data_IF_326195708313
#
_entry.id   IF_326195708313
#
_cell.length_a   1.000
_cell.length_b   1.000
_cell.length_c   1.000
_cell.angle_alpha   90.00
_cell.angle_beta   90.00
_cell.angle_gamma   90.00
#
_symmetry.space_group_name_H-M   'P 1'
#
loop_
_entity.id
_entity.type
_entity.pdbx_description
1 polymer ?
#
# COMPACT_ATOMS: atom_id res chain seq x y z
N UNK A 1 -1.29 14.96 -7.40
CA UNK A 1 -1.74 16.30 -6.61
C UNK A 1 -0.31 16.93 -6.72
N UNK A 2 0.02 18.27 -7.18
CA UNK A 2 1.62 18.89 -7.02
C UNK A 2 1.51 20.04 -6.17
N UNK A 3 2.41 19.95 -5.29
CA UNK A 3 2.52 21.18 -3.93
C UNK A 3 3.83 21.42 -4.00
N UNK A 4 4.36 22.70 -4.38
CA UNK A 4 5.39 23.34 -3.98
C UNK A 4 5.63 23.56 -2.74
N UNK A 5 6.40 23.39 -1.79
CA UNK A 5 6.54 23.56 -0.51
C UNK A 5 7.57 24.90 -0.22
N UNK A 6 7.35 26.28 -0.06
CA UNK A 6 8.23 27.35 -0.88
C UNK A 6 9.19 27.96 0.74
N UNK A 7 8.72 26.78 1.17
CA UNK A 7 9.96 26.96 2.40
C UNK A 7 11.27 26.38 2.52
N UNK A 8 11.03 25.20 2.03
CA UNK A 8 11.88 24.47 1.76
C UNK A 8 12.72 24.03 0.36
N UNK A 9 12.00 25.31 -0.79
CA UNK A 9 12.30 24.96 -1.80
C UNK A 9 12.52 23.82 -2.88
N UNK A 10 11.29 22.89 -1.98
CA UNK A 10 11.46 21.96 -2.70
C UNK A 10 10.08 21.40 -3.23
N UNK A 11 9.50 20.36 -4.19
CA UNK A 11 8.74 20.38 -5.13
C UNK A 11 8.19 19.34 -4.41
N UNK A 12 7.04 19.15 -4.22
CA UNK A 12 6.27 17.58 -3.28
C UNK A 12 5.35 17.32 -4.27
N UNK A 13 5.18 16.51 -4.67
CA UNK A 13 4.05 15.77 -5.98
C UNK A 13 3.45 13.91 -4.76
N UNK A 14 2.16 14.29 -5.03
CA UNK A 14 1.60 13.21 -4.24
C UNK A 14 0.58 12.95 -5.06
N UNK A 15 0.85 11.59 -5.66
CA UNK A 15 0.36 11.34 -7.13
C UNK A 15 -0.54 9.74 -6.09
N UNK A 16 -1.73 10.19 -6.74
CA UNK A 16 -2.70 8.78 -5.97
C UNK A 16 -3.29 8.36 -7.23
N UNK A 17 -3.48 6.93 -7.26
CA UNK A 17 -4.06 6.51 -8.30
C UNK A 17 -4.96 4.94 -7.98
N UNK A 18 -6.31 5.38 -8.01
CA UNK A 18 -7.29 4.31 -7.65
C UNK A 18 -7.37 3.11 -8.62
N UNK A 19 -6.76 2.29 -8.31
CA UNK A 19 -6.59 0.90 -9.06
C UNK A 19 -8.01 -0.11 -9.07
N UNK A 20 -8.26 -0.02 -8.05
CA UNK A 20 -10.25 -0.47 -7.84
C UNK A 20 -10.69 -0.29 -6.45
N UNK A 21 -11.82 -0.08 -6.22
CA UNK A 21 -12.77 0.74 -5.66
C UNK A 21 -14.34 -0.37 -5.74
N UNK A 22 -14.66 -0.62 -4.73
CA UNK A 22 -16.28 -1.14 -4.43
C UNK A 22 -16.10 -2.31 -3.91
N UNK A 23 -16.94 -3.22 -3.45
CA UNK A 23 -17.36 -4.52 -3.00
C UNK A 23 -16.51 -5.86 -3.58
N UNK A 24 -15.91 -5.73 -4.77
CA UNK A 24 -14.94 -6.64 -5.57
C UNK A 24 -13.71 -6.71 -5.48
N UNK A 25 -13.25 -5.44 -4.80
CA UNK A 25 -11.87 -5.14 -4.52
C UNK A 25 -11.18 -3.91 -4.55
N UNK A 26 -10.66 -3.27 -3.79
CA UNK A 26 -9.98 -1.97 -3.11
C UNK A 26 -8.50 -2.28 -3.22
N UNK A 27 -7.81 -0.73 -4.36
CA UNK A 27 -6.34 -0.78 -3.73
C UNK A 27 -6.22 0.43 -4.56
N UNK A 28 -4.99 1.26 -3.44
CA UNK A 28 -4.73 2.66 -4.05
C UNK A 28 -3.44 2.50 -4.33
N UNK A 29 -3.14 3.40 -5.01
CA UNK A 29 -1.59 3.94 -5.13
C UNK A 29 -0.94 5.21 -4.73
N UNK A 30 -0.10 4.90 -3.82
CA UNK A 30 0.46 6.26 -3.29
C UNK A 30 1.65 6.69 -3.42
N UNK A 31 2.15 7.64 -3.92
CA UNK A 31 3.29 8.13 -4.15
C UNK A 31 3.90 9.45 -3.99
N UNK A 32 5.01 10.11 -3.66
CA UNK A 32 5.49 10.90 -3.35
C UNK A 32 6.76 11.10 -4.10
N UNK A 33 7.05 10.51 -4.99
CA UNK A 33 8.25 10.76 -6.06
C UNK A 33 9.20 10.16 -5.83
N UNK A 34 9.35 9.48 -4.42
CA UNK A 34 10.52 8.94 -3.64
C UNK A 34 9.83 7.40 -3.42
N UNK A 35 8.75 7.54 -2.24
CA UNK A 35 8.22 6.48 -1.80
C UNK A 35 6.80 6.38 -2.31
N UNK A 36 6.95 4.80 -2.90
CA UNK A 36 5.72 4.55 -3.10
C UNK A 36 5.06 3.09 -2.29
N UNK A 37 3.61 3.43 -1.76
CA UNK A 37 3.07 2.53 -1.10
C UNK A 37 1.27 1.94 -1.86
N UNK A 38 0.75 0.63 -1.49
CA UNK A 38 -0.30 0.20 -2.04
C UNK A 38 -1.14 0.34 -0.83
N UNK A 39 -2.18 0.97 -0.79
CA UNK A 39 -3.07 0.77 0.74
C UNK A 39 -4.41 -0.05 -0.13
N UNK A 40 -4.17 -0.95 0.50
CA UNK A 40 -5.04 -2.31 0.68
C UNK A 40 -4.45 -3.02 -0.75
N UNK A 41 -5.00 -4.18 -0.73
CA UNK A 41 -4.89 -5.11 -2.50
C UNK A 41 -5.90 -5.84 -2.41
N UNK A 42 -7.01 -5.39 -2.55
CA UNK A 42 -7.99 -6.43 -2.97
C UNK A 42 -8.47 -7.32 -3.67
N UNK A 43 -7.51 -7.48 -4.57
CA UNK A 43 -7.79 -8.07 -5.74
C UNK A 43 -6.50 -9.15 -5.96
N UNK A 44 -6.36 -10.13 -6.74
CA UNK A 44 -5.38 -10.99 -7.00
C UNK A 44 -4.45 -10.22 -7.12
N UNK A 45 -3.22 -11.04 -7.05
CA UNK A 45 -1.74 -10.32 -7.03
C UNK A 45 -1.76 -10.13 -8.52
N UNK A 46 -1.62 -10.81 -9.59
CA UNK A 46 -2.14 -10.74 -10.89
C UNK A 46 -2.83 -9.44 -11.09
N UNK A 47 -3.73 -9.25 -10.82
CA UNK A 47 -4.73 -8.30 -11.01
C UNK A 47 -4.12 -6.65 -10.80
N UNK A 48 -4.17 -6.79 -9.62
CA UNK A 48 -3.37 -5.53 -9.08
C UNK A 48 -1.73 -5.26 -9.72
N UNK A 49 -0.88 -6.24 -10.06
CA UNK A 49 0.27 -5.77 -11.06
C UNK A 49 0.31 -5.52 -12.65
N UNK A 50 -1.18 -6.03 -12.79
CA UNK A 50 -1.68 -6.06 -14.63
C UNK A 50 -2.22 -4.19 -14.52
N UNK A 51 -2.91 -3.70 -13.25
CA UNK A 51 -3.54 -2.14 -13.30
C UNK A 51 -2.55 -1.91 -12.93
N UNK A 52 -1.29 -1.99 -12.28
CA UNK A 52 0.08 -1.05 -12.61
C UNK A 52 0.89 -0.82 -13.26
N UNK A 53 1.09 -1.72 -14.09
CA UNK A 53 1.68 -1.85 -15.46
C UNK A 53 1.03 -0.63 -16.66
N UNK A 54 -0.34 -1.23 -16.49
CA UNK A 54 -1.35 -0.52 -16.95
C UNK A 54 -0.97 1.08 -17.56
N UNK A 55 -0.59 1.42 -16.21
CA UNK A 55 -0.24 2.85 -15.96
C UNK A 55 1.14 3.59 -15.44
N UNK A 56 1.83 2.42 -16.59
CA UNK A 56 3.48 2.31 -16.32
C UNK A 56 3.97 2.40 -14.86
N UNK A 57 3.29 1.90 -14.04
CA UNK A 57 4.18 1.57 -12.95
C UNK A 57 4.36 -0.20 -12.85
N UNK A 58 5.28 -0.50 -11.83
CA UNK A 58 6.02 -1.53 -11.39
C UNK A 58 5.73 -2.08 -10.13
N UNK A 59 5.31 -2.98 -9.67
CA UNK A 59 5.26 -3.37 -8.23
C UNK A 59 6.88 -3.43 -7.17
N UNK A 60 7.42 -3.73 -8.50
CA UNK A 60 9.51 -3.37 -7.67
C UNK A 60 9.44 -2.41 -7.09
N UNK A 61 8.91 -1.08 -7.45
CA UNK A 61 9.09 -0.19 -6.97
C UNK A 61 8.03 0.65 -5.45
N UNK A 62 7.19 -0.51 -5.58
CA UNK A 62 6.74 0.15 -4.56
C UNK A 62 7.50 -0.31 -3.08
N UNK A 63 7.05 0.47 -2.17
CA UNK A 63 8.22 0.35 -0.78
C UNK A 63 7.22 -0.90 0.74
N UNK A 64 6.23 -0.56 0.61
CA UNK A 64 5.15 -1.10 1.32
C UNK A 64 3.79 -1.48 1.09
N UNK A 65 3.20 -2.60 1.80
CA UNK A 65 1.50 -2.37 1.41
C UNK A 65 1.36 -1.64 2.99
N UNK A 66 0.65 -1.24 3.00
CA UNK A 66 -0.45 -0.89 4.00
C UNK A 66 -2.12 -1.30 4.13
N UNK A 67 -2.74 -2.26 4.91
CA UNK A 67 -3.69 -2.99 5.21
C UNK A 67 -4.61 -2.20 6.12
N UNK A 68 -5.87 -2.17 5.32
CA UNK A 68 -6.76 -0.90 6.64
C UNK A 68 -7.67 -2.06 7.09
N UNK A 69 -8.12 -3.29 5.94
CA UNK A 69 -9.18 -3.82 6.73
C UNK A 69 -8.36 -5.13 6.47
N UNK A 70 -9.35 -5.96 7.43
CA UNK A 70 -9.17 -7.59 7.20
C UNK A 70 -10.13 -8.37 6.43
N UNK A 71 -10.98 -7.35 5.44
CA UNK A 71 -11.91 -7.92 4.46
C UNK A 71 -11.02 -8.56 3.03
N UNK A 72 -11.74 -9.29 2.74
CA UNK A 72 -11.16 -10.27 1.61
C UNK A 72 -11.02 -9.13 0.10
N UNK A 73 -11.98 -8.08 0.13
CA UNK A 73 -11.97 -6.64 -0.72
C UNK A 73 -10.82 -5.51 -0.50
N UNK A 74 -10.22 -5.90 0.41
CA UNK A 74 -8.81 -5.32 0.65
C UNK A 74 -7.53 -5.66 1.37
N UNK A 75 -7.35 -7.59 1.16
CA UNK A 75 -6.67 -8.26 1.42
C UNK A 75 -5.74 -9.29 0.26
N UNK A 76 -6.59 -9.41 -0.49
CA UNK A 76 -6.71 -10.16 -1.01
C UNK A 76 -5.38 -10.70 -1.79
N UNK A 77 -4.57 -9.72 -2.45
CA UNK A 77 -3.41 -9.86 -3.03
C UNK A 77 -2.13 -9.50 -2.36
N UNK A 78 -2.90 -9.00 -1.04
CA UNK A 78 -0.99 -8.93 0.23
C UNK A 78 -0.53 -9.65 0.46
N UNK A 79 -0.86 -10.97 0.62
CA UNK A 79 0.40 -12.02 0.60
C UNK A 79 1.15 -12.56 -0.41
N UNK A 80 0.41 -12.42 -1.51
CA UNK A 80 1.32 -13.05 -3.10
C UNK A 80 2.10 -11.82 -3.07
N UNK A 81 1.55 -10.62 -2.95
CA UNK A 81 2.53 -9.54 -3.74
C UNK A 81 4.07 -8.98 -2.79
N UNK A 82 3.32 -9.21 -0.76
CA UNK A 82 4.47 -9.54 -0.18
C UNK A 82 5.58 -10.23 -0.11
N UNK A 83 5.29 -11.30 -0.55
CA UNK A 83 6.21 -12.75 -0.76
C UNK A 83 6.60 -12.33 -2.38
N UNK A 84 6.17 -12.11 -3.27
CA UNK A 84 6.60 -11.87 -4.42
C UNK A 84 7.89 -10.69 -4.72
N UNK A 85 7.17 -9.39 -3.83
CA UNK A 85 8.19 -8.08 -4.48
C UNK A 85 9.15 -8.09 -2.78
N UNK A 86 8.83 -9.14 -2.03
CA UNK A 86 9.60 -8.53 -0.19
C UNK A 86 9.57 -6.99 -0.01
N UNK A 87 7.95 -7.22 0.32
CA UNK A 87 7.01 -5.79 0.81
C UNK A 87 6.61 -5.85 2.14
N UNK A 88 7.13 -4.96 3.19
CA UNK A 88 6.61 -5.20 4.33
C UNK A 88 5.06 -4.85 4.27
N UNK A 89 4.23 -5.43 5.12
CA UNK A 89 2.46 -5.33 5.41
C UNK A 89 2.85 -4.42 6.65
N UNK A 90 2.24 -3.42 6.62
CA UNK A 90 1.44 -2.42 7.86
C UNK A 90 0.11 -2.83 7.88
N UNK A 91 -0.27 -3.43 8.98
CA UNK A 91 -0.96 -3.28 9.68
C UNK A 91 -1.44 -3.57 10.96
N UNK A 92 -2.50 -3.03 11.23
CA UNK A 92 -2.58 -3.26 13.28
C UNK A 92 -2.88 -4.84 13.12
N UNK A 93 -2.54 -4.88 15.03
CA UNK A 93 -1.93 -5.80 15.09
C UNK A 93 -3.67 -6.76 14.92
N UNK A 94 -4.83 -6.17 15.48
CA UNK A 94 -6.13 -6.27 15.89
C UNK A 94 -6.36 -7.33 14.45
N UNK A 95 -6.24 -6.23 13.21
CA UNK A 95 -6.54 -6.30 11.64
C UNK A 95 -5.76 -8.18 11.81
N UNK A 96 -4.31 -7.92 12.10
CA UNK A 96 -3.59 -9.06 11.62
C UNK A 96 -3.95 -10.65 12.39
N UNK A 97 -4.91 -10.39 13.82
CA UNK A 97 -5.12 -11.79 13.83
C UNK A 97 -6.37 -11.73 13.61
N UNK A 98 -7.38 -11.41 13.05
CA UNK A 98 -8.46 -11.51 12.13
C UNK A 98 -8.27 -11.67 10.46
N UNK A 99 -7.05 -12.30 10.18
CA UNK A 99 -6.68 -12.43 8.38
C UNK A 99 -5.51 -13.06 8.40
N UNK A 100 -6.06 -14.46 8.52
CA UNK A 100 -5.16 -15.75 9.00
C UNK A 100 -5.17 -15.81 7.31
N UNK A 101 -6.29 -15.53 6.37
CA UNK A 101 -5.86 -15.72 4.66
C UNK A 101 -4.80 -14.77 3.94
N UNK A 102 -3.98 -13.83 5.00
CA UNK A 102 -2.75 -13.54 4.19
C UNK A 102 -2.05 -14.11 4.11
N UNK A 103 -1.45 -15.37 5.34
CA UNK A 103 -0.63 -16.20 5.03
C UNK A 103 0.84 -15.87 5.51
N UNK A 104 2.00 -16.12 4.79
CA UNK A 104 3.37 -15.85 5.21
C UNK A 104 3.54 -14.42 4.14
N UNK A 105 3.77 -13.18 4.95
CA UNK A 105 4.26 -11.99 4.70
C UNK A 105 5.85 -12.24 5.12
N UNK A 106 6.17 -10.93 4.11
CA UNK A 106 7.80 -10.95 3.94
C UNK A 106 8.40 -10.24 5.34
N UNK A 107 7.40 -8.95 5.58
CA UNK A 107 7.91 -8.63 6.89
C UNK A 107 6.48 -8.00 7.13
N UNK A 108 6.41 -7.83 8.46
CA UNK A 108 5.27 -7.12 9.25
C UNK A 108 5.50 -5.87 10.02
N UNK A 109 4.97 -5.31 9.73
CA UNK A 109 5.19 -3.88 10.86
C UNK A 109 4.10 -3.45 11.24
N UNK A 110 3.73 -3.52 12.02
CA UNK A 110 2.60 -3.14 13.32
C UNK A 110 2.36 -1.39 13.70
N UNK A 111 0.81 -0.63 13.20
CA UNK A 111 0.50 0.74 13.46
C UNK A 111 -0.30 0.45 14.44
N UNK A 112 -0.54 1.45 15.00
CA UNK A 112 -1.65 1.85 16.37
C UNK A 112 -2.50 2.95 15.37
N UNK A 113 -3.91 2.32 15.45
CA UNK A 113 -4.64 3.65 15.16
C UNK A 113 -4.53 4.97 15.34
N UNK A 114 -4.85 5.92 14.97
CA UNK A 114 -4.69 6.91 15.46
C UNK A 114 -3.27 7.79 15.84
N UNK A 115 -1.92 7.02 15.64
CA UNK A 115 -0.49 7.03 15.40
C UNK A 115 -0.04 7.60 14.09
N UNK A 116 0.89 8.44 14.29
CA UNK A 116 1.35 8.56 13.07
C UNK A 116 2.44 7.27 12.99
N UNK A 117 3.46 6.68 11.81
CA UNK A 117 4.19 6.48 11.71
C UNK A 117 4.57 6.67 10.00
N UNK A 118 5.93 6.35 9.98
CA UNK A 118 6.71 6.54 8.38
C UNK A 118 7.17 5.45 7.37
N UNK A 119 6.97 5.44 6.42
CA UNK A 119 7.58 4.72 5.37
C UNK A 119 8.80 5.73 4.44
N UNK A 120 9.98 5.33 4.73
CA UNK A 120 11.00 6.07 4.69
C UNK A 120 10.43 8.11 5.05
N UNK A 121 10.34 8.61 3.70
CA UNK A 121 9.76 10.14 3.75
C UNK A 121 8.24 10.19 3.71
N UNK A 122 7.59 9.20 4.14
CA UNK A 122 6.18 9.37 3.45
C UNK A 122 5.74 9.30 5.23
N UNK A 123 4.56 10.06 5.08
CA UNK A 123 4.46 10.18 7.06
C UNK A 123 2.73 9.76 6.33
N UNK A 124 3.03 8.57 7.39
CA UNK A 124 0.76 8.40 7.10
C UNK A 124 0.38 8.45 8.71
N UNK A 125 -0.74 8.97 8.92
CA UNK A 125 -1.54 8.89 9.70
C UNK A 125 -3.17 8.06 9.74
#
# INVERSE_FOLDING_TARGET
MERDDQRSGVNFRLAVCLLASGSKGNAIYISDGRTSVLLDAGLSGIEIERRLRARGLTPRDLNAIIVSHEHADHIQGVGVLSRRYRLPVCINRKTAKTAPQLGKIHDVVYFSCGNRFHINGLEIR
#
